data_IF_399992533854
#
_entry.id   IF_399992533854
#
_cell.length_a   1.000
_cell.length_b   1.000
_cell.length_c   1.000
_cell.angle_alpha   90.00
_cell.angle_beta   90.00
_cell.angle_gamma   90.00
#
_symmetry.space_group_name_H-M   'P 1'
#
loop_
_entity.id
_entity.type
_entity.pdbx_description
1 polymer ?
#
# COMPACT_ATOMS: atom_id res chain seq x y z
N UNK A 1 -42.84 25.07 25.67
CA UNK A 1 -43.04 26.46 25.67
C UNK A 1 -43.70 26.60 23.97
N UNK A 2 -45.12 26.16 24.51
CA UNK A 2 -45.42 26.07 22.72
C UNK A 2 -46.19 27.51 22.73
N UNK A 3 -46.25 27.46 20.66
CA UNK A 3 -47.11 28.00 20.85
C UNK A 3 -47.51 28.00 18.83
N UNK A 4 -48.88 28.76 18.93
CA UNK A 4 -49.42 27.94 17.92
C UNK A 4 -49.75 28.60 16.34
N UNK A 5 -49.95 28.08 15.31
CA UNK A 5 -50.42 28.36 14.48
C UNK A 5 -51.64 29.67 14.09
N UNK A 6 -51.48 30.19 12.89
CA UNK A 6 -52.95 30.24 12.32
C UNK A 6 -52.65 29.71 10.75
N UNK A 7 -54.19 28.91 10.62
CA UNK A 7 -54.99 28.28 9.11
C UNK A 7 -54.92 29.60 8.62
N UNK A 8 -54.81 29.16 7.02
CA UNK A 8 -55.67 30.34 5.84
C UNK A 8 -56.12 29.11 5.50
N UNK A 9 -57.65 29.29 5.17
CA UNK A 9 -58.52 28.35 4.45
C UNK A 9 -59.28 29.45 3.38
N UNK A 10 -59.41 28.85 1.86
CA UNK A 10 -60.47 28.76 1.16
C UNK A 10 -61.08 30.13 0.62
N UNK A 11 -60.66 30.56 -0.86
CA UNK A 11 -61.64 29.97 -1.06
C UNK A 11 -61.80 30.03 -3.32
N UNK A 12 -62.90 29.22 -3.62
CA UNK A 12 -62.24 28.82 -5.56
C UNK A 12 -63.65 29.92 -5.88
N UNK A 13 -63.39 30.40 -7.36
CA UNK A 13 -64.78 31.16 -7.71
C UNK A 13 -64.99 30.49 -8.94
N UNK A 14 -66.37 29.70 -8.75
CA UNK A 14 -67.02 29.41 -9.83
C UNK A 14 -67.46 30.12 -10.95
N UNK A 15 -66.86 29.75 -12.26
CA UNK A 15 -67.69 30.38 -13.71
C UNK A 15 -68.46 29.23 -14.23
N UNK A 16 -69.35 30.32 -14.90
CA UNK A 16 -70.88 30.00 -14.65
C UNK A 16 -71.07 28.58 -16.12
N UNK A 17 -71.82 27.85 -15.90
CA UNK A 17 -72.52 26.76 -17.02
C UNK A 17 -73.87 27.92 -17.30
N UNK A 18 -73.76 27.67 -18.68
CA UNK A 18 -74.97 28.12 -19.37
C UNK A 18 -75.39 27.07 -20.56
N UNK A 19 -76.09 25.77 -20.18
CA UNK A 19 -77.05 24.97 -21.33
C UNK A 19 -77.46 26.16 -22.18
N UNK A 20 -77.87 25.87 -23.51
CA UNK A 20 -78.83 25.96 -24.34
C UNK A 20 -78.21 25.29 -25.60
N UNK A 21 -79.50 24.15 -26.24
CA UNK A 21 -79.45 23.95 -27.48
C UNK A 21 -78.98 23.11 -28.38
N UNK A 22 -79.36 21.88 -28.44
CA UNK A 22 -80.06 20.95 -29.59
C UNK A 22 -80.18 21.78 -30.92
N UNK A 23 -79.76 20.30 -31.54
CA UNK A 23 -80.09 20.46 -33.11
C UNK A 23 -79.15 21.35 -34.04
N UNK A 24 -78.17 20.89 -35.26
CA UNK A 24 -78.23 19.88 -36.35
C UNK A 24 -76.73 19.67 -36.51
N UNK A 25 -76.33 17.84 -36.52
CA UNK A 25 -75.86 17.62 -37.60
C UNK A 25 -76.67 16.66 -37.98
N UNK A 26 -76.62 16.83 -39.16
CA UNK A 26 -77.43 15.32 -40.57
C UNK A 26 -76.96 14.52 -40.53
N UNK A 27 -77.12 13.38 -40.18
CA UNK A 27 -76.90 11.97 -40.11
C UNK A 27 -75.72 11.60 -41.45
N UNK A 28 -74.78 10.79 -40.94
CA UNK A 28 -74.21 9.62 -41.27
C UNK A 28 -73.86 8.71 -40.13
N UNK A 29 -74.45 7.46 -40.21
CA UNK A 29 -74.13 6.34 -39.74
C UNK A 29 -72.82 5.26 -39.16
N UNK A 30 -73.26 5.02 -37.65
CA UNK A 30 -72.82 3.36 -38.32
C UNK A 30 -71.75 3.59 -36.70
N UNK A 31 -71.58 2.93 -35.69
CA UNK A 31 -71.03 1.87 -35.09
C UNK A 31 -69.64 2.03 -34.14
N UNK A 32 -70.08 2.80 -32.58
CA UNK A 32 -69.04 2.36 -31.81
C UNK A 32 -68.98 1.65 -30.76
N UNK A 33 -68.13 0.16 -31.24
CA UNK A 33 -67.82 -0.72 -30.63
C UNK A 33 -67.11 -0.61 -29.59
N UNK A 34 -67.17 -0.44 -28.30
CA UNK A 34 -66.20 0.19 -27.37
C UNK A 34 -65.01 -1.05 -27.69
N UNK A 35 -63.68 -0.49 -28.29
CA UNK A 35 -62.74 -1.57 -28.63
C UNK A 35 -61.24 -0.96 -27.37
N UNK A 36 -61.43 -1.33 -26.25
CA UNK A 36 -59.83 -1.16 -25.64
C UNK A 36 -58.69 -0.92 -26.41
N UNK A 37 -58.21 0.66 -26.03
CA UNK A 37 -56.70 0.80 -27.09
C UNK A 37 -55.73 -0.10 -27.25
N UNK A 38 -55.55 -1.19 -27.97
CA UNK A 38 -54.69 -1.92 -28.59
C UNK A 38 -53.41 -1.43 -28.11
N UNK A 39 -53.15 -0.86 -27.88
CA UNK A 39 -50.98 -0.53 -27.30
C UNK A 39 -50.50 -1.92 -28.23
N UNK A 40 -49.98 -1.17 -28.93
CA UNK A 40 -49.30 -1.46 -30.50
C UNK A 40 -47.98 -2.70 -29.44
N UNK A 41 -48.08 -4.06 -30.09
CA UNK A 41 -46.93 -5.12 -29.67
C UNK A 41 -45.54 -4.46 -29.96
N UNK A 42 -45.70 -3.81 -30.54
CA UNK A 42 -43.86 -3.31 -30.80
C UNK A 42 -43.35 -2.43 -29.49
N UNK A 43 -44.24 -1.55 -28.43
CA UNK A 43 -44.06 -0.65 -27.56
C UNK A 43 -43.15 -1.84 -26.49
N UNK A 44 -43.78 -2.88 -26.37
CA UNK A 44 -43.45 -3.98 -25.47
C UNK A 44 -42.23 -4.82 -25.95
N UNK A 45 -41.71 -4.52 -27.49
CA UNK A 45 -40.57 -5.30 -28.00
C UNK A 45 -39.52 -4.73 -27.69
N UNK A 46 -39.54 -2.52 -28.31
CA UNK A 46 -38.77 -2.14 -27.76
C UNK A 46 -38.36 -1.88 -26.42
N UNK A 47 -39.37 -2.07 -25.61
CA UNK A 47 -39.35 -2.04 -23.97
C UNK A 47 -38.18 -3.10 -23.39
N UNK A 48 -38.79 -4.44 -23.81
CA UNK A 48 -37.68 -5.38 -24.09
C UNK A 48 -36.26 -5.45 -24.38
N UNK A 49 -36.18 -4.82 -25.53
CA UNK A 49 -34.93 -4.77 -25.95
C UNK A 49 -33.75 -3.51 -24.93
N UNK A 50 -34.59 -2.67 -24.64
CA UNK A 50 -33.96 -1.26 -23.78
C UNK A 50 -33.58 -2.18 -22.48
N UNK A 51 -34.72 -3.14 -21.98
CA UNK A 51 -34.01 -4.01 -20.99
C UNK A 51 -33.01 -4.52 -21.04
N UNK A 52 -33.32 -5.27 -22.24
CA UNK A 52 -31.85 -6.26 -22.11
C UNK A 52 -30.55 -5.64 -22.91
N UNK A 53 -30.70 -4.54 -23.09
CA UNK A 53 -29.49 -4.19 -23.32
C UNK A 53 -29.06 -3.02 -21.74
N UNK A 54 -29.95 -2.08 -20.77
CA UNK A 54 -29.24 -2.32 -19.47
C UNK A 54 -28.70 -3.57 -18.60
N UNK A 55 -29.34 -4.96 -18.89
CA UNK A 55 -28.97 -5.85 -18.50
C UNK A 55 -27.47 -6.05 -18.84
N UNK A 56 -27.73 -6.26 -20.15
CA UNK A 56 -26.16 -6.87 -20.73
C UNK A 56 -25.20 -5.25 -20.52
N UNK A 57 -25.21 -4.12 -19.93
CA UNK A 57 -24.31 -3.27 -19.94
C UNK A 57 -23.95 -3.53 -18.42
N UNK A 58 -25.15 -4.14 -17.61
CA UNK A 58 -25.30 -3.80 -15.73
C UNK A 58 -23.86 -5.70 -15.77
N UNK A 59 -24.47 -6.80 -16.19
CA UNK A 59 -23.24 -7.75 -16.40
C UNK A 59 -22.42 -7.32 -16.99
N UNK A 60 -21.59 -6.99 -18.31
CA UNK A 60 -20.71 -6.31 -18.31
C UNK A 60 -19.48 -5.97 -17.66
N UNK A 61 -20.85 -4.63 -17.17
CA UNK A 61 -20.16 -4.15 -15.76
C UNK A 61 -19.71 -4.64 -14.68
N UNK A 62 -20.54 -5.53 -14.25
CA UNK A 62 -20.05 -6.59 -13.22
C UNK A 62 -18.97 -7.79 -13.68
N UNK A 63 -18.94 -8.09 -14.88
CA UNK A 63 -17.75 -8.59 -15.47
C UNK A 63 -16.38 -7.89 -15.42
N UNK A 64 -16.49 -6.92 -16.33
CA UNK A 64 -14.95 -6.13 -16.43
C UNK A 64 -14.85 -5.57 -14.84
N UNK A 65 -15.87 -5.42 -13.95
CA UNK A 65 -15.40 -4.97 -12.58
C UNK A 65 -14.72 -5.98 -11.88
N UNK A 66 -15.52 -7.22 -12.09
CA UNK A 66 -15.18 -8.43 -11.01
C UNK A 66 -13.17 -9.02 -11.66
N UNK A 67 -13.17 -8.66 -12.88
CA UNK A 67 -11.87 -9.71 -13.69
C UNK A 67 -11.21 -8.78 -13.95
N UNK A 68 -11.20 -7.16 -13.73
CA UNK A 68 -10.09 -6.58 -14.00
C UNK A 68 -10.14 -4.96 -13.08
N UNK A 69 -10.93 -4.87 -12.21
CA UNK A 69 -10.84 -3.78 -11.16
C UNK A 69 -10.58 -4.36 -9.66
N UNK A 70 -10.25 -5.65 -9.38
CA UNK A 70 -10.26 -6.52 -8.19
C UNK A 70 -8.98 -6.75 -7.74
N UNK A 71 -8.10 -6.99 -9.01
CA UNK A 71 -6.64 -6.83 -8.21
C UNK A 71 -6.09 -5.64 -7.31
N UNK A 72 -6.26 -5.97 -6.00
CA UNK A 72 -6.44 -4.81 -4.89
C UNK A 72 -4.74 -4.57 -4.68
N UNK A 73 -4.27 -5.74 -4.56
CA UNK A 73 -2.77 -6.01 -4.79
C UNK A 73 -1.97 -5.41 -5.64
N UNK A 74 -2.07 -5.68 -6.58
CA UNK A 74 -1.24 -4.72 -7.75
C UNK A 74 -1.95 -3.66 -7.90
N UNK A 75 -3.11 -3.10 -7.72
CA UNK A 75 -3.24 -1.21 -7.56
C UNK A 75 -2.53 -0.66 -6.50
N UNK A 76 -2.53 -1.12 -5.79
CA UNK A 76 -2.30 -0.41 -3.87
C UNK A 76 -0.76 -1.00 -4.42
N UNK A 77 -0.10 -1.75 -4.50
CA UNK A 77 1.57 -1.37 -4.85
C UNK A 77 1.90 -0.80 -5.85
N UNK A 78 1.15 -0.63 -7.01
CA UNK A 78 1.86 0.42 -7.82
C UNK A 78 1.61 1.97 -7.18
N UNK A 79 0.27 1.94 -6.25
CA UNK A 79 -0.03 3.04 -6.03
C UNK A 79 0.94 4.00 -4.93
N UNK A 80 1.30 2.88 -4.11
CA UNK A 80 1.94 3.30 -2.88
C UNK A 80 3.97 2.86 -3.05
N UNK A 81 4.28 2.45 -4.27
CA UNK A 81 5.92 2.38 -4.58
C UNK A 81 6.31 3.22 -5.57
N UNK A 82 7.35 4.08 -5.47
CA UNK A 82 7.79 4.87 -6.49
C UNK A 82 7.76 3.98 -7.87
N UNK A 83 7.97 4.67 -8.66
CA UNK A 83 7.94 3.79 -10.16
C UNK A 83 9.62 3.02 -10.15
N UNK A 84 9.25 2.21 -10.87
CA UNK A 84 10.65 1.04 -11.15
C UNK A 84 10.34 0.23 -12.01
N UNK A 85 11.14 -0.44 -13.08
CA UNK A 85 11.46 -1.66 -13.46
C UNK A 85 10.28 -2.88 -13.12
N UNK A 86 10.84 -3.00 -11.65
CA UNK A 86 9.95 -4.17 -10.82
C UNK A 86 8.41 -3.54 -10.75
N UNK A 87 7.87 -2.55 -10.53
CA UNK A 87 6.50 -2.28 -10.03
C UNK A 87 6.01 -2.13 -11.61
N UNK A 88 6.69 -2.19 -12.77
CA UNK A 88 6.60 -2.20 -13.89
C UNK A 88 5.91 -3.66 -14.47
N UNK A 89 6.59 -4.88 -14.15
CA UNK A 89 6.58 -5.54 -14.64
C UNK A 89 5.78 -6.74 -13.72
N UNK A 90 5.21 -5.68 -12.30
CA UNK A 90 4.42 -6.41 -11.55
C UNK A 90 4.85 -7.10 -10.54
N UNK A 91 6.06 -7.47 -10.55
CA UNK A 91 6.97 -8.43 -9.57
C UNK A 91 6.31 -8.37 -8.48
N UNK A 92 6.66 -9.00 -7.12
CA UNK A 92 6.51 -9.26 -6.04
C UNK A 92 5.17 -8.20 -5.67
N UNK A 93 4.40 -7.94 -6.09
CA UNK A 93 2.84 -6.98 -5.99
C UNK A 93 1.79 -7.76 -5.00
N UNK A 94 2.06 -8.97 -4.79
CA UNK A 94 1.12 -10.24 -4.40
C UNK A 94 1.39 -9.75 -2.44
N UNK A 95 0.35 -9.89 -2.10
CA UNK A 95 0.94 -9.81 -0.13
C UNK A 95 0.66 -11.15 0.56
N UNK A 96 1.43 -11.35 1.15
CA UNK A 96 0.93 -12.17 2.08
C UNK A 96 1.23 -12.12 3.25
N UNK A 97 0.36 -12.62 4.02
CA UNK A 97 0.74 -12.49 5.91
C UNK A 97 2.07 -13.39 6.45
N UNK A 98 2.44 -12.71 7.19
CA UNK A 98 4.10 -13.06 7.36
C UNK A 98 3.84 -13.28 8.71
N UNK A 99 4.68 -14.41 9.34
CA UNK A 99 4.23 -14.24 10.93
C UNK A 99 5.74 -14.15 11.39
N UNK A 100 6.87 -13.27 12.05
CA UNK A 100 8.31 -12.90 12.48
C UNK A 100 8.42 -13.93 12.93
N UNK A 101 9.43 -14.43 12.43
CA UNK A 101 10.54 -15.22 13.55
C UNK A 101 10.91 -14.20 14.68
N UNK A 102 10.31 -13.76 15.71
CA UNK A 102 10.72 -12.43 16.24
C UNK A 102 11.25 -13.43 18.18
N UNK A 103 11.27 -14.99 18.14
CA UNK A 103 12.35 -15.03 19.29
C UNK A 103 13.56 -14.94 20.10
N UNK A 104 13.23 -14.16 21.03
CA UNK A 104 13.81 -13.31 22.18
C UNK A 104 15.35 -13.72 22.03
N UNK A 105 15.16 -15.04 22.97
CA UNK A 105 16.22 -15.77 23.60
C UNK A 105 16.64 -17.14 22.25
N UNK A 106 15.83 -17.26 21.35
CA UNK A 106 16.34 -18.30 20.39
C UNK A 106 17.13 -17.98 18.95
N UNK A 107 18.49 -18.55 18.74
CA UNK A 107 19.01 -18.30 17.65
C UNK A 107 18.94 -18.60 15.99
N UNK A 108 19.02 -18.26 15.26
CA UNK A 108 18.59 -18.77 13.87
C UNK A 108 19.64 -18.47 13.20
N UNK A 109 19.33 -18.59 11.61
CA UNK A 109 20.38 -18.64 10.59
C UNK A 109 21.16 -17.30 10.10
N UNK A 110 20.20 -16.32 10.81
CA UNK A 110 20.91 -14.97 10.44
C UNK A 110 21.53 -14.48 11.94
N UNK A 111 21.49 -14.88 12.83
CA UNK A 111 21.65 -14.62 14.09
C UNK A 111 22.90 -15.24 15.38
N UNK A 112 23.45 -16.08 14.12
CA UNK A 112 24.87 -16.58 14.65
C UNK A 112 26.29 -15.89 14.85
N UNK A 113 27.22 -15.99 15.88
CA UNK A 113 28.00 -15.70 15.75
C UNK A 113 28.89 -15.83 14.28
N UNK A 114 29.93 -14.78 14.16
CA UNK A 114 30.85 -14.35 12.87
C UNK A 114 31.20 -15.72 12.23
N UNK A 115 31.12 -16.02 11.40
CA UNK A 115 31.49 -17.49 10.49
C UNK A 115 30.86 -18.18 9.73
N UNK A 116 31.27 -18.53 8.53
CA UNK A 116 31.12 -19.07 7.20
C UNK A 116 29.49 -19.22 7.44
N UNK A 117 28.96 -19.66 8.03
CA UNK A 117 27.36 -20.46 8.03
C UNK A 117 26.52 -18.97 8.22
N UNK A 118 26.72 -18.14 8.42
CA UNK A 118 25.88 -16.80 8.76
C UNK A 118 26.14 -15.80 7.59
N UNK A 119 27.62 -15.81 7.26
CA UNK A 119 28.18 -15.15 6.20
C UNK A 119 27.15 -15.53 4.89
N UNK A 120 27.06 -17.03 4.68
CA UNK A 120 26.43 -17.78 4.08
C UNK A 120 24.76 -17.36 3.91
N UNK A 121 23.96 -17.63 4.95
CA UNK A 121 22.44 -16.96 5.31
C UNK A 121 22.58 -15.67 4.94
N UNK A 122 23.60 -14.91 5.11
CA UNK A 122 23.19 -12.88 5.02
C UNK A 122 23.60 -13.28 2.98
N UNK A 123 24.40 -13.99 3.19
CA UNK A 123 25.04 -13.57 0.83
C UNK A 123 23.38 -14.11 0.38
N UNK A 124 22.67 -15.12 0.96
CA UNK A 124 21.62 -15.59 0.48
C UNK A 124 20.45 -14.69 0.13
N UNK A 125 20.46 -13.20 0.88
CA UNK A 125 19.33 -12.67 0.87
C UNK A 125 19.75 -11.58 -0.40
N UNK A 126 20.62 -12.08 -0.82
CA UNK A 126 21.43 -11.16 -2.33
C UNK A 126 22.35 -9.62 -1.63
N UNK A 127 22.63 -9.79 -0.79
CA UNK A 127 23.38 -8.54 -0.13
C UNK A 127 24.84 -8.52 -0.71
N UNK A 128 24.95 -9.07 -1.42
CA UNK A 128 26.07 -8.88 -2.74
C UNK A 128 25.93 -8.84 -4.13
N UNK A 129 24.51 -8.86 -4.57
CA UNK A 129 24.30 -8.81 -5.81
C UNK A 129 24.55 -7.69 -6.58
N UNK A 130 25.57 -7.09 -8.19
CA UNK A 130 25.80 -6.50 -8.58
C UNK A 130 24.92 -5.64 -9.26
N UNK A 131 25.20 -4.89 -9.66
CA UNK A 131 24.12 -3.64 -10.50
C UNK A 131 23.77 -4.69 -11.53
N UNK A 132 22.29 -3.99 -12.23
CA UNK A 132 21.83 -4.48 -13.63
C UNK A 132 21.16 -3.41 -14.22
N UNK A 133 20.82 -3.69 -15.32
CA UNK A 133 20.63 -2.58 -16.35
C UNK A 133 18.80 -2.03 -16.28
N UNK A 134 19.09 -0.69 -15.93
CA UNK A 134 17.63 -0.12 -15.85
C UNK A 134 17.67 0.37 -17.83
N UNK A 135 16.67 -0.09 -18.25
CA UNK A 135 16.24 0.57 -20.03
C UNK A 135 16.87 2.21 -20.01
N UNK A 136 16.58 2.54 -21.13
CA UNK A 136 16.45 4.03 -21.03
C UNK A 136 15.24 5.17 -21.21
N UNK A 137 14.09 3.99 -20.99
CA UNK A 137 13.11 4.45 -21.20
C UNK A 137 12.47 4.46 -19.50
N UNK A 138 13.13 3.36 -18.83
CA UNK A 138 12.84 3.05 -17.54
C UNK A 138 13.30 4.17 -16.61
N UNK A 139 14.55 4.61 -16.98
CA UNK A 139 15.50 5.27 -15.92
C UNK A 139 15.01 6.56 -15.36
N UNK A 140 14.51 7.61 -16.34
CA UNK A 140 14.00 8.82 -16.16
C UNK A 140 12.96 8.73 -15.60
N UNK A 141 12.01 8.06 -15.42
CA UNK A 141 10.79 7.60 -14.96
C UNK A 141 10.96 6.83 -13.45
N UNK A 142 12.30 6.09 -13.44
CA UNK A 142 12.89 5.61 -11.85
C UNK A 142 13.86 6.96 -11.04
N UNK A 143 13.95 8.25 -11.58
CA UNK A 143 15.07 8.56 -10.78
C UNK A 143 16.34 9.43 -11.51
N UNK A 144 16.32 8.44 -12.68
CA UNK A 144 17.75 8.48 -13.39
C UNK A 144 17.65 9.26 -14.21
N UNK A 145 18.58 10.36 -14.52
CA UNK A 145 18.47 11.27 -15.87
C UNK A 145 19.65 11.18 -16.31
N UNK A 146 19.49 11.21 -17.70
CA UNK A 146 20.78 11.31 -18.64
C UNK A 146 21.81 12.41 -17.95
N UNK A 147 21.52 13.52 -17.68
CA UNK A 147 22.46 14.54 -17.17
C UNK A 147 23.26 14.16 -16.05
N UNK A 148 22.54 13.34 -15.15
CA UNK A 148 23.57 13.34 -13.92
C UNK A 148 23.55 11.68 -13.25
N UNK A 149 23.07 10.82 -13.72
CA UNK A 149 23.89 9.31 -13.69
C UNK A 149 24.70 9.06 -15.17
N UNK A 150 25.19 7.95 -14.52
CA UNK A 150 26.43 7.13 -15.46
C UNK A 150 25.13 6.23 -16.44
N UNK A 151 25.72 6.19 -17.59
CA UNK A 151 25.38 5.57 -18.29
C UNK A 151 26.57 4.21 -19.44
N UNK A 152 25.72 2.97 -19.33
CA UNK A 152 26.24 2.05 -20.04
C UNK A 152 26.38 2.77 -21.79
N UNK A 153 27.59 2.04 -22.35
CA UNK A 153 27.78 3.14 -23.45
C UNK A 153 26.55 2.20 -24.93
N UNK A 154 26.26 3.13 -25.62
CA UNK A 154 25.63 2.68 -26.45
C UNK A 154 25.97 1.00 -26.68
N UNK A 155 27.15 1.21 -28.04
CA UNK A 155 27.58 0.03 -28.27
C UNK A 155 27.40 -1.37 -26.83
N UNK A 156 26.86 -1.21 -26.19
CA UNK A 156 26.75 -2.17 -25.34
C UNK A 156 25.00 -2.23 -25.09
N UNK A 157 24.41 -2.00 -25.38
CA UNK A 157 23.00 -1.97 -25.44
C UNK A 157 22.27 -0.67 -24.65
N UNK A 158 23.21 0.26 -24.32
CA UNK A 158 23.16 1.45 -22.98
C UNK A 158 22.51 0.91 -21.81
N UNK A 159 21.32 2.32 -21.21
CA UNK A 159 20.71 2.19 -20.14
C UNK A 159 21.78 2.62 -18.96
N UNK A 160 21.30 2.67 -17.53
CA UNK A 160 21.79 2.66 -16.79
C UNK A 160 22.49 1.72 -15.35
N UNK A 161 23.60 1.56 -14.90
CA UNK A 161 23.80 0.79 -14.15
C UNK A 161 23.28 1.14 -13.15
N UNK A 162 22.41 0.00 -12.04
CA UNK A 162 21.78 0.76 -11.09
C UNK A 162 21.48 -0.80 -10.00
N UNK A 163 21.15 -0.40 -9.17
CA UNK A 163 20.76 -1.92 -7.95
C UNK A 163 19.58 -1.38 -7.50
N UNK A 164 18.87 -2.28 -6.72
CA UNK A 164 17.05 -2.44 -6.00
C UNK A 164 17.90 -2.17 -4.68
N UNK A 165 16.67 -0.88 -4.41
CA UNK A 165 16.83 -0.36 -3.08
C UNK A 165 16.88 -1.12 -1.99
N UNK A 166 16.06 -2.15 -1.79
CA UNK A 166 15.25 -3.26 -0.90
C UNK A 166 16.81 -3.83 -0.61
N UNK A 167 17.37 -4.51 -1.23
CA UNK A 167 18.83 -5.44 -1.43
C UNK A 167 19.91 -4.54 -0.95
N UNK A 168 20.11 -3.25 -1.14
CA UNK A 168 20.81 -2.22 -0.47
C UNK A 168 20.52 -2.27 0.84
N UNK A 169 19.46 -1.77 1.46
CA UNK A 169 19.10 -2.02 2.58
C UNK A 169 19.68 -2.82 3.74
N UNK A 170 20.01 -4.41 3.16
CA UNK A 170 19.74 -5.38 3.83
C UNK A 170 21.34 -5.51 3.04
N UNK A 171 22.10 -5.32 2.40
CA UNK A 171 23.50 -5.15 2.45
C UNK A 171 24.21 -3.77 3.16
N UNK A 172 23.76 -3.01 3.67
CA UNK A 172 24.00 -2.03 4.43
C UNK A 172 23.67 -2.48 6.02
N UNK A 173 22.62 -3.65 6.56
CA UNK A 173 22.27 -4.21 7.42
C UNK A 173 23.56 -4.94 7.98
N UNK A 174 23.92 -6.00 6.67
CA UNK A 174 24.81 -6.97 7.07
C UNK A 174 26.15 -6.04 7.43
N UNK A 175 26.20 -4.90 6.28
CA UNK A 175 27.48 -4.29 7.24
C UNK A 175 27.56 -3.86 8.66
N UNK A 176 26.46 -3.52 8.88
CA UNK A 176 26.13 -2.70 10.61
C UNK A 176 26.34 -3.76 11.37
N UNK A 177 26.05 -5.41 10.79
CA UNK A 177 26.09 -6.68 11.77
C UNK A 177 27.71 -6.85 11.95
N UNK A 178 28.62 -6.67 11.05
CA UNK A 178 29.91 -6.72 11.11
C UNK A 178 30.85 -5.65 11.83
N UNK A 179 30.40 -4.76 11.91
CA UNK A 179 30.66 -3.53 11.84
C UNK A 179 30.67 -2.17 12.88
N UNK A 180 29.88 -2.97 14.10
CA UNK A 180 29.45 -1.90 14.97
C UNK A 180 30.39 -2.03 16.41
N UNK A 181 32.12 -1.68 16.39
CA UNK A 181 32.78 -2.00 17.80
C UNK A 181 32.82 -0.64 17.61
N UNK A 182 33.09 0.69 17.07
CA UNK A 182 33.56 1.73 16.98
C UNK A 182 32.52 2.99 17.98
N UNK A 183 31.66 2.45 18.22
CA UNK A 183 30.93 2.95 19.43
C UNK A 183 30.79 1.93 20.87
N UNK A 184 31.02 1.22 21.02
CA UNK A 184 30.40 0.21 22.08
C UNK A 184 31.11 0.73 23.15
N UNK A 185 32.59 0.60 23.48
CA UNK A 185 33.24 1.50 24.62
C UNK A 185 32.06 2.23 25.07
N UNK A 186 32.23 3.57 24.66
CA UNK A 186 31.01 4.46 25.46
C UNK A 186 30.13 4.24 26.02
N UNK A 187 28.94 3.36 24.88
CA UNK A 187 27.58 3.27 25.69
C UNK A 187 27.70 2.55 26.25
N UNK A 188 28.55 0.99 26.92
CA UNK A 188 28.80 0.14 27.35
C UNK A 188 28.93 0.74 29.03
N UNK A 189 30.35 2.07 28.75
CA UNK A 189 30.23 2.60 29.67
C UNK A 189 29.33 3.56 30.48
N UNK A 190 28.54 4.00 29.80
CA UNK A 190 27.03 4.84 29.78
C UNK A 190 26.17 3.86 31.20
N UNK A 191 26.45 2.46 30.49
CA UNK A 191 25.59 1.42 31.32
C UNK A 191 23.96 1.29 31.36
N UNK A 192 23.11 2.33 30.14
CA UNK A 192 21.84 2.58 30.25
C UNK A 192 21.08 2.04 29.24
N UNK A 193 19.55 2.16 29.65
CA UNK A 193 18.99 1.44 28.43
C UNK A 193 19.58 0.24 28.32
N UNK A 194 19.53 -1.08 26.86
CA UNK A 194 20.13 -2.13 27.13
C UNK A 194 21.36 -2.71 27.48
N UNK A 195 22.47 -1.77 27.78
CA UNK A 195 23.89 -1.70 28.33
C UNK A 195 23.63 -1.87 29.94
N UNK A 196 22.54 -1.82 30.48
CA UNK A 196 22.52 -1.76 32.18
C UNK A 196 22.43 -3.13 32.19
N UNK A 197 22.47 -4.36 31.05
CA UNK A 197 22.33 -5.65 31.37
C UNK A 197 23.98 -6.52 30.90
N UNK A 198 24.25 -7.42 31.77
CA UNK A 198 25.70 -8.20 30.97
C UNK A 198 25.38 -8.23 29.58
N UNK A 199 26.95 -8.38 29.37
CA UNK A 199 26.76 -8.24 27.97
C UNK A 199 26.57 -9.74 26.82
N UNK A 200 26.18 -10.47 27.51
CA UNK A 200 25.48 -11.80 26.68
C UNK A 200 24.27 -11.64 26.35
N UNK A 201 23.59 -10.75 27.61
CA UNK A 201 21.95 -10.44 27.17
C UNK A 201 22.01 -9.14 26.06
N UNK A 202 22.69 -8.06 26.32
CA UNK A 202 23.18 -7.04 24.79
C UNK A 202 23.23 -7.78 23.76
N UNK A 203 24.11 -9.34 23.67
CA UNK A 203 24.25 -10.19 22.40
C UNK A 203 23.32 -10.30 21.99
N UNK A 204 21.92 -11.04 22.87
CA UNK A 204 20.84 -11.23 22.22
C UNK A 204 19.78 -10.22 21.80
N UNK A 205 19.96 -9.14 22.64
CA UNK A 205 19.32 -7.93 22.07
C UNK A 205 19.85 -7.39 20.98
N UNK A 206 21.05 -7.11 20.44
CA UNK A 206 21.43 -6.68 19.38
C UNK A 206 21.01 -7.82 18.08
N UNK A 207 21.57 -9.48 17.91
CA UNK A 207 21.28 -9.67 17.60
C UNK A 207 19.59 -10.10 17.24
N UNK A 208 19.12 -10.18 18.00
CA UNK A 208 17.50 -10.05 18.17
C UNK A 208 16.80 -8.81 17.13
N UNK A 209 17.16 -7.54 17.66
CA UNK A 209 16.70 -5.92 16.80
C UNK A 209 17.26 -6.49 15.48
N UNK A 210 18.69 -6.73 15.13
CA UNK A 210 19.11 -6.82 13.95
C UNK A 210 18.24 -7.93 12.97
N UNK A 211 18.08 -8.97 13.62
CA UNK A 211 16.90 -9.89 13.16
C UNK A 211 15.61 -9.34 12.75
N UNK A 212 15.21 -8.78 13.17
CA UNK A 212 13.84 -7.83 13.80
C UNK A 212 13.56 -7.11 12.54
N UNK A 213 15.15 -6.32 12.18
CA UNK A 213 15.14 -5.32 11.14
C UNK A 213 15.24 -6.09 9.67
N UNK A 214 16.19 -7.08 9.94
CA UNK A 214 16.22 -7.84 8.06
C UNK A 214 14.76 -8.36 7.96
N UNK A 215 13.75 -8.67 9.05
CA UNK A 215 12.83 -9.41 8.62
C UNK A 215 11.58 -8.19 7.96
N UNK A 216 11.72 -6.53 8.29
CA UNK A 216 10.90 -5.72 8.53
C UNK A 216 11.34 -5.24 6.85
N UNK A 217 12.78 -5.35 6.68
CA UNK A 217 13.19 -4.50 5.25
C UNK A 217 12.96 -5.53 3.94
N UNK A 218 12.95 -7.09 4.29
CA UNK A 218 12.15 -7.92 3.59
C UNK A 218 10.60 -7.90 3.05
N UNK A 219 9.93 -7.69 4.54
CA UNK A 219 8.50 -7.66 4.16
C UNK A 219 8.44 -6.30 3.78
N UNK A 220 8.64 -5.09 3.77
CA UNK A 220 8.19 -3.68 3.11
C UNK A 220 9.63 -3.60 1.97
N UNK A 221 10.15 -4.44 1.05
CA UNK A 221 11.23 -4.17 0.51
C UNK A 221 10.81 -3.52 -0.54
N UNK A 222 12.23 -2.08 -0.56
CA UNK A 222 11.40 -1.33 -1.22
C UNK A 222 12.07 -1.96 -2.58
N UNK A 223 11.17 -1.52 -4.02
CA UNK A 223 11.33 -1.95 -5.28
C UNK A 223 11.95 -1.02 -6.14
N UNK A 224 12.51 0.12 -5.39
CA UNK A 224 12.81 1.35 -6.23
C UNK A 224 14.20 1.26 -6.94
N UNK A 225 15.19 2.01 -7.19
CA UNK A 225 16.66 1.81 -8.21
C UNK A 225 17.26 2.73 -7.68
N UNK A 226 18.82 2.36 -7.40
CA UNK A 226 19.63 3.44 -7.23
C UNK A 226 20.97 3.48 -8.24
N UNK A 227 20.96 4.22 -8.47
CA UNK A 227 21.82 4.79 -9.70
C UNK A 227 23.39 5.39 -9.50
N UNK A 228 24.29 5.18 -10.55
CA UNK A 228 25.58 5.88 -10.18
C UNK A 228 26.04 7.08 -10.94
N UNK A 229 26.51 8.06 -10.38
CA UNK A 229 27.04 10.09 -10.88
C UNK A 229 28.51 9.61 -11.05
N UNK A 230 28.37 10.61 -11.66
CA UNK A 230 30.24 10.94 -11.69
C UNK A 230 30.63 11.94 -10.38
N UNK A 231 31.75 11.71 -9.60
CA UNK A 231 32.07 12.04 -9.07
C UNK A 231 33.78 12.61 -9.33
N UNK A 232 34.40 13.38 -8.81
CA UNK A 232 35.81 14.18 -8.88
C UNK A 232 35.74 14.59 -10.36
N UNK A 233 35.46 15.45 -10.59
CA UNK A 233 35.38 16.27 -11.75
C UNK A 233 36.96 16.03 -12.90
N UNK A 234 37.85 16.49 -12.36
CA UNK A 234 39.22 16.32 -12.33
C UNK A 234 39.58 14.57 -12.94
N UNK A 235 39.13 13.72 -12.25
CA UNK A 235 39.43 12.40 -12.13
C UNK A 235 38.19 11.29 -12.09
N UNK A 236 37.20 11.35 -13.27
CA UNK A 236 35.93 11.03 -13.20
C UNK A 236 35.97 9.78 -12.74
N UNK A 237 35.34 9.25 -11.51
CA UNK A 237 35.30 7.73 -10.87
C UNK A 237 33.68 7.74 -10.67
N UNK A 238 33.21 6.62 -11.44
CA UNK A 238 31.32 6.29 -10.75
C UNK A 238 31.42 6.13 -9.24
N UNK A 239 30.26 6.63 -8.70
CA UNK A 239 29.87 6.34 -7.24
C UNK A 239 28.57 6.35 -7.24
N UNK A 240 27.83 5.03 -6.31
CA UNK A 240 26.69 5.05 -6.20
C UNK A 240 25.76 6.27 -5.29
N UNK A 241 24.56 6.51 -5.64
CA UNK A 241 23.94 8.17 -5.57
C UNK A 241 22.75 7.32 -4.29
N UNK A 242 23.06 7.42 -3.40
CA UNK A 242 22.06 7.47 -2.42
C UNK A 242 20.87 8.42 -1.88
N UNK A 243 21.06 9.58 -2.94
CA UNK A 243 20.23 10.42 -2.77
C UNK A 243 19.11 10.28 -3.78
N UNK A 244 18.07 9.05 -3.65
CA UNK A 244 16.61 8.92 -4.05
C UNK A 244 15.57 9.60 -3.66
N UNK A 245 14.52 9.10 -4.51
CA UNK A 245 13.00 9.45 -4.36
C UNK A 245 12.37 7.82 -3.76
N UNK A 246 11.37 8.10 -2.48
CA UNK A 246 10.92 7.38 -2.39
C UNK A 246 9.37 7.51 -1.81
N UNK A 247 8.50 7.21 -1.71
CA UNK A 247 7.49 6.74 -1.28
C UNK A 247 7.10 6.38 -0.28
N UNK A 248 7.12 6.81 1.22
CA UNK A 248 7.13 7.11 2.49
C UNK A 248 5.23 7.68 2.87
N UNK A 249 5.18 6.80 4.23
CA UNK A 249 4.21 7.08 5.02
C UNK A 249 4.69 8.00 5.76
N UNK A 250 3.90 9.21 6.35
CA UNK A 250 3.73 10.10 7.06
C UNK A 250 4.80 9.46 8.31
N UNK A 251 5.91 9.91 8.19
CA UNK A 251 6.84 9.39 9.71
C UNK A 251 6.04 10.36 10.57
N UNK A 252 6.68 11.18 10.75
CA UNK A 252 5.71 12.75 11.67
C UNK A 252 4.44 12.52 12.28
N UNK A 253 3.45 12.23 11.36
CA UNK A 253 1.52 11.78 11.73
C UNK A 253 1.92 10.76 12.76
N UNK A 254 2.77 9.33 12.37
CA UNK A 254 2.93 8.40 13.09
C UNK A 254 3.86 8.48 14.66
N UNK A 255 4.77 8.99 14.72
CA UNK A 255 5.89 9.53 15.93
C UNK A 255 4.74 10.53 16.68
N UNK A 256 4.54 11.35 16.42
CA UNK A 256 3.27 11.89 17.12
C UNK A 256 2.27 11.33 17.27
N UNK A 257 1.33 10.78 16.75
CA UNK A 257 0.29 10.01 17.27
C UNK A 257 1.03 8.63 18.28
N UNK A 258 1.95 8.24 18.42
CA UNK A 258 2.64 7.73 19.58
C UNK A 258 3.26 8.33 20.78
N UNK A 259 3.50 9.17 20.71
CA UNK A 259 3.97 9.99 21.78
C UNK A 259 2.95 10.83 22.67
N UNK A 260 2.00 11.27 22.06
CA UNK A 260 0.20 11.48 22.62
C UNK A 260 0.22 10.59 23.33
N UNK A 261 0.09 9.08 23.13
CA UNK A 261 -0.60 8.13 23.65
C UNK A 261 0.43 6.71 24.77
N UNK A 262 1.69 7.43 24.93
CA UNK A 262 2.49 6.74 26.05
C UNK A 262 1.94 6.88 27.42
N UNK A 263 1.78 4.95 28.23
CA UNK A 263 1.38 5.04 29.44
C UNK A 263 2.57 6.20 30.26
N UNK A 264 1.52 6.69 31.32
CA UNK A 264 2.14 6.82 32.52
C UNK A 264 3.85 6.24 32.67
N UNK A 265 4.34 7.01 32.84
CA UNK A 265 5.95 6.67 33.62
C UNK A 265 5.98 5.81 34.81
N UNK A 266 4.83 6.54 35.38
CA UNK A 266 4.88 5.93 37.04
C UNK A 266 3.33 5.26 36.50
N UNK A 267 3.04 3.97 37.15
CA UNK A 267 2.22 3.53 37.15
C UNK A 267 2.03 2.85 38.76
N UNK A 268 0.55 2.41 39.27
CA UNK A 268 0.36 1.76 40.79
C UNK A 268 0.91 0.24 40.16
N UNK A 269 0.54 -0.70 41.55
CA UNK A 269 1.13 -2.02 41.43
C UNK A 269 0.06 -3.27 40.82
N UNK A 270 -1.05 -2.40 40.83
CA UNK A 270 -2.41 -3.22 39.57
C UNK A 270 -2.81 -2.40 38.81
N UNK A 271 -1.57 -2.10 38.22
CA UNK A 271 -1.97 -1.35 36.78
C UNK A 271 -2.01 -2.82 35.49
N UNK A 272 -1.52 -3.33 35.75
CA UNK A 272 -1.14 -4.77 35.11
C UNK A 272 -3.03 -6.07 35.67
N UNK A 273 -3.65 -6.40 34.93
CA UNK A 273 -4.56 -7.63 34.99
C UNK A 273 -3.69 -8.72 35.36
N UNK A 274 -3.45 -9.51 35.88
CA UNK A 274 -3.05 -10.54 36.38
C UNK A 274 -3.39 -11.44 35.22
N UNK A 275 -2.77 -12.80 34.68
CA UNK A 275 -3.12 -13.49 33.71
C UNK A 275 -4.27 -14.72 34.41
N UNK A 276 -5.74 -14.86 33.83
CA UNK A 276 -6.34 -15.39 33.92
C UNK A 276 -6.34 -16.86 33.47
N UNK A 277 -7.51 -17.95 33.70
CA UNK A 277 -7.20 -18.79 33.54
C UNK A 277 -7.36 -19.70 31.81
N UNK A 278 -7.62 -18.77 31.03
CA UNK A 278 -7.60 -19.22 29.82
C UNK A 278 -6.72 -18.54 28.77
N UNK A 279 -5.73 -17.57 29.52
CA UNK A 279 -4.65 -16.55 29.27
C UNK A 279 -3.39 -17.59 28.74
N UNK A 280 -2.88 -16.97 27.98
CA UNK A 280 -1.44 -17.97 27.19
C UNK A 280 -0.65 -17.48 27.96
N UNK A 281 0.30 -18.33 28.77
CA UNK A 281 1.34 -18.22 29.58
C UNK A 281 2.43 -18.69 29.20
N UNK A 282 3.32 -18.18 28.44
CA UNK A 282 4.75 -18.99 28.32
C UNK A 282 5.41 -19.59 29.08
N UNK A 283 6.00 -20.49 28.82
CA UNK A 283 7.06 -21.38 29.99
C UNK A 283 8.28 -20.47 29.65
N UNK A 284 8.47 -19.94 28.61
CA UNK A 284 9.89 -19.31 28.38
C UNK A 284 9.65 -17.82 27.35
N UNK A 285 10.90 -17.37 27.75
CA UNK A 285 10.65 -16.17 27.05
C UNK A 285 10.36 -16.56 25.28
N UNK A 286 9.40 -16.59 24.57
CA UNK A 286 9.20 -16.25 23.10
C UNK A 286 10.05 -16.28 22.30
#
# INVERSE_FOLDING_TARGET
MFDHTPKHEARFNKIPQNDDCETLLSQTSADDYTKKPKRPLWHYGISSLFLLYSVIIFLAGIWIGSHRLFDTDSFCGRHVSHYSPIVKEGIGLHYNLQHFNGSFMKLNAFRQPAGPEVDAAWSSLGTDYRAFVVSPSDGPRSGLTPKTHVHISPRYGGGYPANVEGLHHLHCLNLLRQALYYNYDYYHALGAGAFSNADHIVRFHVTHCLDILRQQLMCAVDVGVLGQVWTYREDPSAFVDFNTEHKCRDYDAVRKWAEKRQLPEEVPPDFLVPPGAEDVVYEEIP
#
